data_IF_210345095059
#
_entry.id   IF_210345095059
#
_cell.length_a   1.000
_cell.length_b   1.000
_cell.length_c   1.000
_cell.angle_alpha   90.00
_cell.angle_beta   90.00
_cell.angle_gamma   90.00
#
_symmetry.space_group_name_H-M   'P 1'
#
loop_
_entity.id
_entity.type
_entity.pdbx_description
1 polymer ?
#
# COMPACT_ATOMS: atom_id res chain seq x y z
N UNK A 1 17.29 -0.73 20.16
CA UNK A 1 16.88 -1.41 19.23
C UNK A 1 15.77 -2.14 20.27
N UNK A 2 14.11 -2.38 20.16
CA UNK A 2 13.74 -3.16 20.49
C UNK A 2 13.38 -4.74 19.85
N UNK A 3 13.96 -4.79 18.70
CA UNK A 3 14.04 -6.28 17.98
C UNK A 3 15.24 -6.61 17.61
N UNK A 4 15.92 -7.86 17.99
CA UNK A 4 17.22 -8.22 18.03
C UNK A 4 16.72 -9.12 16.81
N UNK A 5 17.80 -9.80 16.46
CA UNK A 5 18.24 -10.46 15.19
C UNK A 5 16.92 -11.45 14.76
N UNK A 6 16.87 -12.31 16.10
CA UNK A 6 15.84 -13.34 16.21
C UNK A 6 14.44 -12.81 15.44
N UNK A 7 14.05 -11.74 16.33
CA UNK A 7 13.36 -11.33 15.88
C UNK A 7 12.77 -10.75 14.53
N UNK A 8 13.66 -10.48 13.94
CA UNK A 8 14.23 -10.04 12.37
C UNK A 8 13.44 -10.65 11.84
N UNK A 9 14.51 -12.31 11.62
CA UNK A 9 14.30 -13.60 10.98
C UNK A 9 13.13 -13.86 11.23
N UNK A 10 12.35 -13.77 12.25
CA UNK A 10 11.00 -13.73 12.35
C UNK A 10 9.96 -13.34 11.55
N UNK A 11 10.25 -11.96 11.30
CA UNK A 11 9.21 -11.29 10.45
C UNK A 11 9.23 -11.95 9.03
N UNK A 12 10.83 -11.66 8.40
CA UNK A 12 10.96 -11.98 7.61
C UNK A 12 10.30 -13.62 7.01
N UNK A 13 10.94 -14.26 7.90
CA UNK A 13 9.79 -15.70 7.85
C UNK A 13 8.39 -15.90 7.70
N UNK A 14 7.92 -14.73 8.67
CA UNK A 14 6.03 -14.27 8.42
C UNK A 14 5.89 -14.03 7.42
N UNK A 15 7.20 -13.15 6.67
CA UNK A 15 6.45 -12.49 5.28
C UNK A 15 6.44 -13.01 4.46
N UNK A 16 7.06 -14.33 3.95
CA UNK A 16 7.39 -15.47 3.28
C UNK A 16 6.28 -16.27 3.17
N UNK A 17 5.56 -16.70 4.64
CA UNK A 17 4.55 -17.48 4.80
C UNK A 17 3.65 -16.62 4.30
N UNK A 18 3.21 -15.01 4.26
CA UNK A 18 2.15 -15.03 3.57
C UNK A 18 2.02 -14.79 2.16
N UNK A 19 3.07 -15.01 1.55
CA UNK A 19 3.45 -14.66 0.24
C UNK A 19 2.16 -16.10 -0.01
N UNK A 20 2.66 -17.22 0.44
CA UNK A 20 1.97 -18.49 0.72
C UNK A 20 0.50 -18.54 0.56
N UNK A 21 -0.24 -17.38 1.03
CA UNK A 21 -1.75 -17.25 1.63
C UNK A 21 -2.37 -15.85 0.17
N UNK A 22 -1.25 -15.40 0.06
CA UNK A 22 -1.64 -14.29 -1.08
C UNK A 22 -1.81 -15.39 -2.80
N UNK A 23 -1.10 -16.25 -2.70
CA UNK A 23 -0.55 -17.12 -4.00
C UNK A 23 -1.45 -17.66 -4.89
N UNK A 24 -3.06 -17.58 -4.18
CA UNK A 24 -4.18 -18.18 -4.81
C UNK A 24 -3.82 -19.66 -4.60
N UNK A 25 -4.74 -19.75 -6.22
CA UNK A 25 -4.64 -21.27 -6.95
C UNK A 25 -3.54 -21.98 -7.24
N UNK A 26 -2.06 -21.37 -7.40
CA UNK A 26 -1.22 -21.65 -7.97
C UNK A 26 0.04 -21.59 -7.19
N UNK A 27 0.47 -22.08 -5.83
CA UNK A 27 1.69 -21.92 -5.43
C UNK A 27 2.79 -21.69 -6.26
N UNK A 28 3.49 -22.65 -7.25
CA UNK A 28 4.66 -22.63 -7.90
C UNK A 28 4.62 -21.19 -8.39
N UNK A 29 3.76 -20.69 -9.04
CA UNK A 29 3.96 -18.95 -9.55
C UNK A 29 3.93 -18.29 -8.35
N UNK A 30 3.12 -18.57 -6.93
CA UNK A 30 3.63 -17.51 -6.17
C UNK A 30 5.27 -17.31 -5.55
N UNK A 31 5.67 -18.57 -5.46
CA UNK A 31 7.04 -19.12 -5.25
C UNK A 31 7.95 -18.30 -6.27
N UNK A 32 7.83 -18.36 -7.33
CA UNK A 32 8.28 -17.85 -8.51
C UNK A 32 8.32 -16.70 -8.33
N UNK A 33 7.31 -15.67 -8.09
CA UNK A 33 7.24 -13.99 -8.01
C UNK A 33 8.28 -13.80 -6.50
N UNK A 34 7.65 -14.44 -5.66
CA UNK A 34 8.81 -14.01 -4.36
C UNK A 34 10.45 -14.21 -4.03
N UNK A 35 10.51 -15.37 -5.05
CA UNK A 35 11.95 -15.45 -5.78
C UNK A 35 12.61 -14.16 -6.47
N UNK A 36 12.44 -13.62 -7.60
CA UNK A 36 11.67 -12.81 -7.99
C UNK A 36 11.90 -11.82 -7.00
N UNK A 37 11.04 -11.27 -6.72
CA UNK A 37 11.36 -10.04 -5.43
C UNK A 37 12.28 -9.97 -4.14
N UNK A 38 12.85 -11.59 -4.19
CA UNK A 38 13.90 -11.55 -3.01
C UNK A 38 15.19 -11.43 -4.54
N UNK A 39 15.09 -11.57 -5.34
CA UNK A 39 16.10 -11.26 -6.11
C UNK A 39 16.57 -9.31 -6.92
N UNK A 40 15.75 -8.97 -6.80
CA UNK A 40 15.33 -7.54 -7.02
C UNK A 40 15.65 -6.59 -5.44
N UNK A 41 14.77 -7.29 -4.82
CA UNK A 41 15.22 -6.24 -3.41
C UNK A 41 17.00 -6.62 -2.95
N UNK A 42 17.28 -8.00 -3.27
CA UNK A 42 18.78 -7.58 -3.10
C UNK A 42 19.87 -7.29 -3.71
N UNK A 43 19.31 -6.21 -4.97
CA UNK A 43 20.51 -5.27 -5.64
C UNK A 43 20.69 -4.20 -4.80
N UNK A 44 22.05 -3.69 -4.65
CA UNK A 44 22.07 -2.35 -3.53
C UNK A 44 23.70 -2.60 -2.89
N UNK A 45 23.41 -1.73 -1.95
CA UNK A 45 24.59 -2.09 -1.15
C UNK A 45 24.37 -2.66 -0.34
N UNK A 46 24.91 -3.60 0.99
CA UNK A 46 24.43 -4.52 2.33
C UNK A 46 24.22 -3.44 3.52
N UNK A 47 23.27 -3.47 3.98
CA UNK A 47 23.55 -2.38 4.78
C UNK A 47 24.53 -2.41 5.98
N UNK A 48 24.59 -3.65 6.46
CA UNK A 48 26.14 -4.44 7.20
C UNK A 48 27.23 -4.07 7.01
N UNK A 49 27.21 -5.09 5.84
CA UNK A 49 29.17 -4.59 5.16
C UNK A 49 29.38 -3.86 4.39
N UNK A 50 28.66 -2.92 3.78
CA UNK A 50 28.64 -1.85 2.71
C UNK A 50 29.06 -2.72 1.06
N UNK A 51 28.80 -3.78 0.93
CA UNK A 51 29.44 -4.05 -0.32
C UNK A 51 28.47 -4.35 -1.32
N UNK A 52 28.85 -4.00 -2.31
CA UNK A 52 27.59 -3.97 -3.52
C UNK A 52 27.54 -4.95 -4.13
N UNK A 53 26.11 -5.55 -4.00
CA UNK A 53 25.12 -6.88 -4.41
C UNK A 53 24.82 -6.52 -5.66
N UNK A 54 24.87 -7.65 -7.02
CA UNK A 54 24.48 -7.49 -7.89
C UNK A 54 24.27 -6.15 -8.88
N UNK A 55 25.19 -5.38 -8.45
CA UNK A 55 25.19 -3.92 -8.86
C UNK A 55 25.71 -3.72 -10.38
N UNK A 56 26.88 -4.91 -11.17
CA UNK A 56 27.24 -4.62 -12.40
C UNK A 56 28.12 -3.63 -12.49
N UNK A 57 28.77 -3.45 -11.50
CA UNK A 57 29.95 -1.85 -11.40
C UNK A 57 28.94 -0.74 -11.90
N UNK A 58 27.14 -1.14 -11.87
CA UNK A 58 26.62 0.84 -11.88
C UNK A 58 26.97 1.13 -10.46
N UNK A 59 27.07 2.49 -10.67
CA UNK A 59 26.67 3.56 -9.33
C UNK A 59 25.27 3.66 -9.43
N UNK A 60 24.09 3.77 -10.09
CA UNK A 60 23.14 3.80 -9.73
C UNK A 60 22.56 2.45 -9.24
N UNK A 61 23.04 1.20 -9.40
CA UNK A 61 22.47 0.36 -8.62
C UNK A 61 22.84 0.51 -7.20
N UNK A 62 23.96 1.03 -6.88
CA UNK A 62 24.03 0.79 -5.09
C UNK A 62 22.86 1.50 -4.38
N UNK A 63 22.31 2.01 -4.48
CA UNK A 63 21.51 2.54 -3.49
C UNK A 63 20.22 1.28 -3.83
N UNK A 64 20.17 0.26 -5.03
CA UNK A 64 19.35 -0.53 -4.78
C UNK A 64 17.94 0.04 -6.15
N UNK A 65 16.99 -0.50 -6.00
CA UNK A 65 15.43 -0.57 -6.76
C UNK A 65 14.96 0.21 -6.02
N UNK A 66 14.15 1.06 -6.00
CA UNK A 66 13.33 1.53 -5.21
C UNK A 66 12.12 0.66 -5.14
N UNK A 67 10.96 0.28 -4.06
CA UNK A 67 10.05 -0.60 -4.38
C UNK A 67 9.04 0.46 -5.09
N UNK A 68 8.85 1.22 -4.98
CA UNK A 68 7.62 2.40 -5.65
C UNK A 68 7.75 2.15 -7.36
N UNK A 69 8.98 2.43 -7.99
CA UNK A 69 9.48 2.05 -9.04
C UNK A 69 9.11 0.62 -9.44
N UNK A 70 9.00 -0.02 -8.77
CA UNK A 70 8.91 -1.79 -9.22
C UNK A 70 7.43 -1.74 -8.87
N UNK A 71 6.81 -1.24 -8.25
CA UNK A 71 5.28 -1.55 -7.75
C UNK A 71 4.40 -0.74 -9.18
N UNK A 72 5.28 0.64 -9.86
CA UNK A 72 4.37 1.42 -10.87
C UNK A 72 4.63 0.24 -12.33
N UNK A 73 6.38 -0.39 -11.86
CA UNK A 73 6.03 -0.80 -13.02
C UNK A 73 5.34 -2.35 -13.47
N UNK A 74 5.12 -2.69 -12.20
CA UNK A 74 4.56 -4.11 -12.31
C UNK A 74 2.57 -4.07 -12.27
N UNK A 75 2.56 -3.24 -11.45
CA UNK A 75 1.22 -2.54 -11.60
C UNK A 75 0.60 -1.73 -12.05
N UNK A 76 1.27 -0.30 -12.43
CA UNK A 76 0.24 0.80 -13.48
C UNK A 76 0.45 0.42 -14.91
N UNK A 77 1.49 -0.23 -14.97
CA UNK A 77 1.76 -0.13 -17.12
C UNK A 77 1.09 -1.22 -17.76
N UNK A 78 0.93 -2.64 -16.72
CA UNK A 78 -0.33 -3.53 -17.65
C UNK A 78 -1.34 -3.38 -17.09
N UNK A 79 -1.44 -2.31 -16.32
CA UNK A 79 -2.69 -1.92 -16.41
C UNK A 79 -3.19 -0.81 -17.55
N UNK A 80 -2.26 0.20 -17.77
CA UNK A 80 -2.63 1.15 -18.62
C UNK A 80 -2.37 0.53 -20.73
N UNK A 81 -1.57 -0.60 -20.41
CA UNK A 81 -1.47 -1.36 -21.59
C UNK A 81 -3.39 -1.90 -22.11
N UNK A 82 -3.59 -2.58 -20.91
CA UNK A 82 -4.59 -3.20 -20.95
C UNK A 82 -5.93 -2.48 -21.12
N UNK A 83 -6.12 -1.04 -20.33
CA UNK A 83 -6.72 0.03 -21.14
C UNK A 83 -6.74 0.46 -22.50
N UNK A 84 -5.46 0.40 -22.99
CA UNK A 84 -5.36 1.05 -24.52
C UNK A 84 -5.73 0.28 -25.13
N UNK A 85 -6.00 -1.21 -25.05
CA UNK A 85 -6.64 -2.13 -25.41
C UNK A 85 -8.30 -2.35 -25.29
N UNK A 86 -8.33 -2.15 -24.35
CA UNK A 86 -10.07 -1.64 -24.11
C UNK A 86 -10.46 -0.52 -24.64
N UNK A 87 -11.47 -0.40 -26.06
CA UNK A 87 -12.10 0.77 -26.52
C UNK A 87 -13.33 0.94 -25.47
N UNK A 88 -12.92 2.58 -24.99
CA UNK A 88 -14.20 3.35 -24.48
C UNK A 88 -13.43 4.14 -22.61
N UNK A 89 -14.25 3.87 -21.76
CA UNK A 89 -14.06 4.59 -20.59
C UNK A 89 -14.34 3.67 -19.52
N UNK A 90 -14.03 3.79 -18.58
CA UNK A 90 -13.87 3.24 -17.22
C UNK A 90 -15.49 2.63 -17.00
N UNK A 91 -16.21 3.78 -16.76
CA UNK A 91 -17.30 3.56 -16.76
C UNK A 91 -18.69 3.58 -17.73
N UNK A 92 -19.56 2.94 -18.21
CA UNK A 92 -19.92 3.04 -19.47
C UNK A 92 -21.57 4.26 -18.94
N UNK A 93 -21.64 4.44 -17.56
CA UNK A 93 -22.55 5.43 -17.20
C UNK A 93 -22.54 5.50 -15.89
N UNK A 94 -22.81 6.23 -14.61
CA UNK A 94 -23.04 6.31 -13.60
C UNK A 94 -24.16 6.57 -13.45
N UNK A 95 -25.39 5.90 -13.19
CA UNK A 95 -26.36 6.43 -12.69
C UNK A 95 -26.44 6.68 -11.28
N UNK A 96 -26.26 8.48 -11.29
CA UNK A 96 -26.17 8.67 -9.68
C UNK A 96 -27.12 8.73 -8.74
N UNK A 97 -27.46 7.20 -8.63
CA UNK A 97 -28.45 7.28 -7.44
C UNK A 97 -27.51 7.44 -5.83
N UNK A 98 -28.43 7.87 -4.93
CA UNK A 98 -27.98 8.00 -3.76
C UNK A 98 -27.51 6.95 -2.70
N UNK A 99 -25.89 5.82 -3.21
CA UNK A 99 -25.87 4.97 -2.97
C UNK A 99 -24.96 4.72 -2.01
N UNK A 100 -24.35 6.59 -1.01
CA UNK A 100 -24.10 6.34 -0.13
C UNK A 100 -24.89 5.80 1.35
N UNK A 101 -25.80 5.92 1.45
CA UNK A 101 -27.03 5.42 1.96
C UNK A 101 -26.99 4.09 2.35
N UNK A 102 -27.35 3.41 0.95
CA UNK A 102 -26.85 1.97 0.83
C UNK A 102 -25.57 1.30 1.51
N UNK A 103 -24.71 2.00 1.11
CA UNK A 103 -23.72 1.68 1.23
C UNK A 103 -22.60 1.48 2.78
N UNK A 104 -23.49 2.43 3.42
CA UNK A 104 -23.84 2.84 5.20
C UNK A 104 -24.38 1.24 5.59
N UNK A 105 -25.24 1.26 4.95
CA UNK A 105 -25.95 0.13 5.50
C UNK A 105 -25.61 -1.61 5.07
N UNK A 106 -24.85 -1.46 3.64
CA UNK A 106 -24.12 -2.68 3.31
C UNK A 106 -23.00 -2.70 4.66
N UNK A 107 -22.03 -1.58 5.19
CA UNK A 107 -21.21 -1.81 6.19
C UNK A 107 -21.60 -1.87 7.38
N UNK A 108 -22.89 -1.25 7.92
CA UNK A 108 -23.55 -1.95 8.84
C UNK A 108 -24.01 -3.33 9.18
N UNK A 109 -24.26 -3.60 7.95
CA UNK A 109 -24.82 -5.42 7.62
C UNK A 109 -23.21 -6.29 7.90
N UNK A 110 -22.39 -5.74 7.23
CA UNK A 110 -21.14 -6.62 7.69
C UNK A 110 -20.22 -5.87 9.04
N UNK A 111 -20.49 -5.17 9.72
CA UNK A 111 -19.86 -4.75 10.44
C UNK A 111 -18.91 -5.65 11.42
N UNK A 112 -18.98 -7.15 11.60
CA UNK A 112 -18.29 -8.08 12.00
C UNK A 112 -17.24 -8.36 11.11
N UNK A 113 -17.52 -8.22 9.75
CA UNK A 113 -16.09 -8.55 8.44
C UNK A 113 -15.62 -6.91 8.90
N UNK A 114 -16.04 -5.84 9.56
CA UNK A 114 -15.28 -4.74 8.98
C UNK A 114 -14.23 -4.59 10.44
N UNK A 115 -15.15 -4.69 11.69
CA UNK A 115 -14.38 -5.25 12.72
C UNK A 115 -12.94 -6.00 13.16
N UNK A 116 -13.15 -7.41 12.31
CA UNK A 116 -12.26 -8.46 12.49
C UNK A 116 -11.06 -7.85 11.38
N UNK A 117 -11.35 -7.43 9.82
CA UNK A 117 -10.26 -6.94 8.84
C UNK A 117 -9.77 -5.50 9.29
N UNK A 118 -10.01 -5.23 10.35
CA UNK A 118 -9.77 -3.85 10.97
C UNK A 118 -8.58 -4.02 12.32
N UNK A 119 -9.09 -4.87 12.63
CA UNK A 119 -7.75 -5.75 13.84
C UNK A 119 -6.79 -6.00 12.99
N UNK A 120 -7.00 -7.06 11.73
CA UNK A 120 -6.00 -7.23 10.95
C UNK A 120 -5.27 -5.76 10.37
N UNK A 121 -4.96 -5.35 10.69
CA UNK A 121 -5.27 -4.10 9.77
C UNK A 121 -4.13 -3.10 10.51
N UNK A 122 -4.65 -3.11 12.12
CA UNK A 122 -4.21 -2.56 13.36
C UNK A 122 -2.65 -3.17 13.50
N UNK A 123 -2.95 -4.42 13.42
CA UNK A 123 -1.71 -5.43 13.65
C UNK A 123 -0.92 -5.08 12.76
N UNK A 124 -1.06 -5.56 11.51
CA UNK A 124 -0.38 -4.96 10.29
C UNK A 124 0.33 -4.24 10.30
N UNK A 125 -0.31 -3.06 10.48
CA UNK A 125 0.35 -1.76 10.66
C UNK A 125 1.09 -1.58 12.02
N UNK A 126 1.21 -2.09 13.17
CA UNK A 126 1.87 -1.81 14.06
C UNK A 126 3.33 -2.71 13.67
N UNK A 127 3.61 -3.89 12.27
CA UNK A 127 4.70 -4.28 11.88
C UNK A 127 5.59 -3.36 11.19
N UNK A 128 6.49 -2.86 11.82
CA UNK A 128 7.68 -1.82 11.02
C UNK A 128 7.81 -2.19 9.74
N UNK A 129 8.21 -1.73 8.41
CA UNK A 129 8.36 -2.33 7.10
C UNK A 129 7.34 -2.80 6.45
N UNK A 130 6.38 -3.65 6.55
CA UNK A 130 5.68 -3.76 6.11
C UNK A 130 4.19 -2.81 5.53
N UNK A 131 3.89 -2.05 5.63
CA UNK A 131 3.61 -0.62 5.10
C UNK A 131 2.04 -1.11 5.09
N UNK A 132 1.66 0.08 4.03
CA UNK A 132 0.14 -0.37 3.62
C UNK A 132 -0.06 -1.24 2.45
N UNK A 133 1.20 -1.59 1.82
CA UNK A 133 0.97 -2.25 0.30
C UNK A 133 0.67 -3.42 0.65
N UNK A 134 0.94 -4.45 1.41
CA UNK A 134 0.01 -5.84 1.42
C UNK A 134 -1.17 -5.83 2.44
N UNK A 135 -1.20 -5.02 3.52
CA UNK A 135 -2.60 -4.88 4.44
C UNK A 135 -4.33 -5.26 3.40
N UNK A 136 -4.05 -4.92 2.40
CA UNK A 136 -4.96 -4.85 1.64
C UNK A 136 -5.68 -5.96 0.86
N UNK A 137 -4.31 -6.41 0.58
CA UNK A 137 -4.14 -8.16 0.07
C UNK A 137 -4.62 -9.09 1.64
N UNK A 138 -3.58 -9.01 2.47
CA UNK A 138 -4.29 -9.81 3.43
C UNK A 138 -5.84 -9.93 3.98
N UNK A 139 -6.30 -8.63 4.10
CA UNK A 139 -7.43 -8.57 4.69
C UNK A 139 -8.72 -9.33 3.00
N UNK A 140 -8.22 -8.74 1.71
CA UNK A 140 -9.26 -9.16 0.74
C UNK A 140 -8.78 -11.33 0.81
N UNK A 141 -7.51 -11.81 1.12
CA UNK A 141 -7.44 -13.32 1.45
C UNK A 141 -7.63 -13.79 2.16
N UNK A 142 -8.03 -12.76 3.62
CA UNK A 142 -8.58 -13.51 4.99
C UNK A 142 -10.04 -13.55 4.25
N UNK A 143 -10.69 -12.76 3.56
CA UNK A 143 -12.06 -12.63 3.57
C UNK A 143 -12.50 -13.90 2.59
N UNK A 144 -11.80 -14.08 2.04
CA UNK A 144 -12.04 -15.27 0.59
C UNK A 144 -11.75 -16.63 1.27
N UNK A 145 -10.88 -16.76 2.24
CA UNK A 145 -10.55 -18.20 3.22
C UNK A 145 -11.72 -17.68 4.22
N UNK A 146 -12.02 -17.16 4.84
CA UNK A 146 -13.61 -17.20 6.02
C UNK A 146 -14.94 -17.20 5.41
N UNK A 147 -14.97 -16.82 4.07
CA UNK A 147 -16.60 -16.48 3.42
C UNK A 147 -17.05 -17.90 2.89
N UNK A 148 -18.14 -18.27 3.24
CA UNK A 148 -18.61 -19.40 3.18
C UNK A 148 -18.89 -19.58 1.41
N UNK A 149 -19.37 -18.13 0.89
CA UNK A 149 -19.69 -18.15 -0.86
C UNK A 149 -18.43 -17.26 -1.48
N UNK A 150 -18.19 -16.85 -2.23
CA UNK A 150 -16.61 -16.05 -2.82
C UNK A 150 -17.00 -16.48 -4.06
N UNK A 151 -18.25 -16.57 -4.45
CA UNK A 151 -18.31 -16.73 -6.07
C UNK A 151 -18.90 -15.12 -6.87
N UNK A 152 -19.20 -14.48 -6.06
CA UNK A 152 -19.45 -13.05 -6.01
C UNK A 152 -18.09 -12.35 -6.27
N UNK A 153 -16.87 -12.67 -5.51
CA UNK A 153 -16.29 -11.64 -5.28
C UNK A 153 -15.32 -11.49 -6.40
N UNK A 154 -15.21 -9.96 -6.48
CA UNK A 154 -14.68 -9.46 -7.89
C UNK A 154 -15.44 -9.63 -8.97
N UNK A 155 -16.77 -9.96 -8.61
CA UNK A 155 -17.61 -9.21 -9.66
C UNK A 155 -18.99 -8.13 -8.94
N UNK A 156 -18.48 -7.67 -7.86
CA UNK A 156 -19.20 -6.22 -7.37
C UNK A 156 -19.72 -7.04 -6.12
N UNK A 157 -19.07 -7.88 -5.62
CA UNK A 157 -19.83 -8.25 -4.15
C UNK A 157 -19.12 -6.92 -3.16
N UNK A 158 -19.75 -6.04 -2.16
CA UNK A 158 -19.19 -4.86 -1.36
C UNK A 158 -18.13 -5.48 -0.69
N UNK A 159 -18.44 -6.68 -0.03
CA UNK A 159 -17.54 -7.13 1.05
C UNK A 159 -15.99 -7.65 0.40
N UNK A 160 -15.76 -7.27 -1.17
CA UNK A 160 -14.65 -7.88 -1.74
C UNK A 160 -13.36 -6.14 -1.62
N UNK A 161 -14.81 -5.12 -1.22
CA UNK A 161 -14.22 -4.16 -1.14
C UNK A 161 -14.20 -3.18 0.42
N UNK A 162 -15.34 -3.61 1.14
CA UNK A 162 -15.32 -3.59 2.85
C UNK A 162 -14.22 -4.02 3.60
N UNK A 163 -13.73 -5.65 3.13
CA UNK A 163 -12.64 -5.89 3.61
C UNK A 163 -10.96 -5.02 3.56
N UNK A 164 -10.67 -4.73 2.49
CA UNK A 164 -9.95 -4.18 2.68
C UNK A 164 -9.39 -2.66 2.74
N UNK A 165 -10.04 -1.82 2.34
CA UNK A 165 -10.94 -0.97 2.69
C UNK A 165 -10.50 -0.49 4.64
N UNK A 166 -11.35 -0.97 5.07
CA UNK A 166 -11.47 -1.34 6.86
C UNK A 166 -10.40 -1.75 7.51
N UNK A 167 -8.73 -2.42 6.50
CA UNK A 167 -7.90 -2.99 7.44
C UNK A 167 -6.62 -1.97 7.17
N UNK A 168 -7.02 -1.40 5.47
CA UNK A 168 -6.05 -0.13 5.19
C UNK A 168 -5.82 1.08 5.71
N UNK A 169 -7.28 1.66 6.68
CA UNK A 169 -7.69 2.75 7.24
C UNK A 169 -7.18 2.28 8.57
N UNK A 170 -7.25 1.35 9.31
CA UNK A 170 -6.93 0.89 10.33
C UNK A 170 -5.70 0.37 10.73
N UNK A 171 -4.99 0.00 9.92
CA UNK A 171 -3.26 -0.23 9.32
C UNK A 171 -2.64 1.44 10.45
N UNK A 172 -3.09 2.58 10.05
CA UNK A 172 -2.68 3.90 9.54
C UNK A 172 -2.31 4.30 11.63
N UNK A 173 -3.85 3.54 12.20
CA UNK A 173 -3.64 4.01 13.70
C UNK A 173 -2.38 2.70 14.38
N UNK A 174 -2.30 1.47 13.78
CA UNK A 174 -1.24 0.50 14.36
C UNK A 174 -0.19 1.10 13.85
N UNK A 175 0.46 1.63 12.98
CA UNK A 175 1.63 2.18 12.31
C UNK A 175 1.84 3.62 13.65
N UNK A 176 1.07 3.89 13.98
CA UNK A 176 1.16 5.23 15.03
C UNK A 176 2.21 4.58 16.21
N UNK A 177 1.64 2.85 16.42
CA UNK A 177 2.53 2.73 17.61
C UNK A 177 4.03 2.74 17.83
N UNK A 178 4.58 1.98 16.33
CA UNK A 178 6.29 1.66 16.27
C UNK A 178 6.68 3.14 15.81
N UNK A 179 5.87 4.03 15.33
CA UNK A 179 6.68 5.55 15.27
C UNK A 179 6.81 5.95 16.55
N UNK A 180 5.50 6.12 17.80
CA UNK A 180 5.50 7.12 18.42
C UNK A 180 6.78 6.73 19.66
N UNK A 181 6.55 5.20 19.52
CA UNK A 181 7.21 4.53 20.94
C UNK A 181 8.66 4.08 20.43
N UNK A 182 8.67 3.71 19.02
CA UNK A 182 10.47 3.39 18.87
C UNK A 182 10.69 4.37 17.82
N UNK A 183 9.84 5.23 17.54
CA UNK A 183 10.80 6.22 16.51
C UNK A 183 10.76 5.60 15.38
N UNK A 184 10.27 4.60 14.78
CA UNK A 184 10.34 3.60 13.69
C UNK A 184 9.46 3.72 12.63
N UNK A 185 9.39 4.77 11.46
CA UNK A 185 7.92 4.78 10.57
C UNK A 185 7.47 3.60 10.19
N UNK A 186 6.24 3.39 10.28
CA UNK A 186 5.40 2.40 9.65
C UNK A 186 5.30 2.61 8.06
N UNK A 187 5.68 4.20 7.85
CA UNK A 187 5.00 4.08 6.57
C UNK A 187 5.76 5.34 6.17
N UNK A 188 5.72 5.96 4.76
CA UNK A 188 6.55 6.88 4.41
C UNK A 188 5.88 8.21 5.07
N UNK A 189 4.11 8.38 4.88
CA UNK A 189 4.10 9.51 6.15
C UNK A 189 4.29 9.48 7.25
N UNK A 190 4.65 8.50 7.95
CA UNK A 190 4.87 8.61 9.09
C UNK A 190 6.52 9.15 9.02
N UNK A 191 7.36 8.98 8.13
CA UNK A 191 8.60 9.39 8.57
C UNK A 191 8.22 11.21 8.41
N UNK A 192 7.46 11.41 7.62
CA UNK A 192 7.82 12.74 7.59
C UNK A 192 6.82 13.48 9.07
N UNK A 193 6.49 12.66 9.65
CA UNK A 193 5.54 13.05 11.25
C UNK A 193 6.52 13.08 12.06
N UNK A 194 7.64 12.06 12.09
CA UNK A 194 8.66 12.06 12.79
C UNK A 194 9.75 12.93 12.39
N UNK A 195 9.96 13.77 10.73
CA UNK A 195 10.67 14.88 10.65
C UNK A 195 10.04 15.88 11.22
N UNK A 196 8.70 16.18 11.46
CA UNK A 196 8.11 17.25 12.37
C UNK A 196 8.45 17.07 13.65
N UNK A 197 8.45 16.29 14.49
CA UNK A 197 8.79 16.32 15.72
C UNK A 197 10.20 16.42 15.62
N UNK A 198 11.54 16.22 15.53
CA UNK A 198 12.78 16.51 15.30
C UNK A 198 12.68 18.03 14.67
N UNK A 199 12.34 18.46 14.05
CA UNK A 199 11.83 20.02 13.79
C UNK A 199 11.52 20.85 15.30
N UNK A 200 10.47 20.26 15.81
CA UNK A 200 9.60 20.61 17.21
C UNK A 200 10.80 20.42 18.59
N UNK A 201 11.65 19.70 18.26
CA UNK A 201 12.67 19.01 19.53
C UNK A 201 11.67 18.08 20.46
N UNK A 202 10.97 16.83 19.82
CA UNK A 202 10.13 16.15 20.07
C UNK A 202 11.03 14.93 19.67
N UNK A 203 11.25 14.19 20.71
CA UNK A 203 12.06 12.94 20.46
C UNK A 203 10.89 11.86 20.89
N UNK A 204 10.14 11.00 19.59
CA UNK A 204 9.73 9.29 19.65
C UNK A 204 10.55 8.64 20.75
N UNK A 205 9.58 8.14 21.62
CA UNK A 205 10.23 6.88 22.53
C UNK A 205 9.56 6.60 23.84
N UNK A 206 9.18 6.36 24.64
CA UNK A 206 8.39 5.85 25.91
C UNK A 206 8.25 7.23 26.86
N UNK A 207 8.72 8.17 26.52
CA UNK A 207 7.96 9.80 27.16
C UNK A 207 7.30 10.06 26.21
N UNK A 208 6.89 9.47 25.00
CA UNK A 208 5.52 9.77 24.39
C UNK A 208 4.08 8.86 24.81
N UNK A 209 3.86 8.01 25.60
CA UNK A 209 3.39 7.45 26.59
C UNK A 209 3.47 7.22 28.14
N UNK A 210 4.13 8.40 28.55
CA UNK A 210 4.60 8.60 29.84
C UNK A 210 3.98 10.34 30.19
N UNK A 211 5.38 10.34 29.82
CA UNK A 211 5.50 12.57 30.25
C UNK A 211 5.01 13.62 29.07
N UNK A 212 4.74 12.70 27.92
CA UNK A 212 4.46 13.25 26.47
C UNK A 212 2.87 12.36 26.01
N UNK A 213 2.15 12.02 27.24
CA UNK A 213 0.44 11.41 26.70
C UNK A 213 -0.32 12.29 26.23
N UNK A 214 -0.58 13.63 26.38
CA UNK A 214 -1.00 14.65 26.01
C UNK A 214 -0.78 14.77 24.26
N UNK A 215 -0.11 14.66 23.93
CA UNK A 215 0.33 15.10 22.67
C UNK A 215 0.01 13.58 21.83
N UNK A 216 0.32 12.57 22.31
CA UNK A 216 0.06 11.02 21.84
C UNK A 216 -1.70 10.91 21.96
N UNK A 217 -2.35 11.44 22.59
CA UNK A 217 -3.60 11.78 22.41
C UNK A 217 -4.29 12.39 21.50
N UNK A 218 -3.30 13.83 21.12
CA UNK A 218 -3.61 14.52 20.47
C UNK A 218 -3.43 14.17 18.85
N UNK A 219 -2.67 13.29 18.68
CA UNK A 219 -2.30 12.69 17.53
C UNK A 219 -3.65 11.40 16.91
N UNK A 220 -3.60 10.82 17.97
CA UNK A 220 -4.41 9.47 17.90
C UNK A 220 -6.28 10.70 17.57
N UNK A 221 -6.28 11.53 18.55
CA UNK A 221 -7.61 12.02 18.05
C UNK A 221 -7.78 13.17 16.61
N UNK A 222 -6.68 13.73 16.31
CA UNK A 222 -5.88 14.41 15.17
C UNK A 222 -6.57 13.40 13.97
N UNK A 223 -5.75 12.37 13.99
CA UNK A 223 -6.15 10.89 13.44
C UNK A 223 -7.68 10.57 12.93
N UNK A 224 -8.33 10.68 13.50
CA UNK A 224 -9.41 10.63 13.75
C UNK A 224 -10.62 10.98 13.15
N UNK A 225 -10.28 12.61 13.61
CA UNK A 225 -10.64 13.94 12.98
C UNK A 225 -10.67 14.05 11.51
N UNK A 226 -9.22 13.89 11.05
CA UNK A 226 -8.60 13.73 9.56
C UNK A 226 -9.62 12.81 8.55
N UNK A 227 -9.85 11.55 9.24
CA UNK A 227 -10.47 10.62 8.82
C UNK A 227 -12.19 10.87 8.65
N UNK A 228 -12.60 11.24 9.03
CA UNK A 228 -13.75 12.32 9.86
C UNK A 228 -14.00 12.77 8.75
N UNK A 229 -13.40 13.80 8.50
CA UNK A 229 -13.45 14.76 7.79
C UNK A 229 -13.07 14.58 6.38
N UNK A 230 -12.16 13.62 5.74
CA UNK A 230 -11.80 13.50 4.56
C UNK A 230 -13.05 12.68 4.14
N UNK A 231 -13.90 11.25 5.21
CA UNK A 231 -14.66 10.84 4.35
C UNK A 231 -15.84 11.91 4.06
N UNK A 232 -16.07 12.90 4.94
CA UNK A 232 -17.27 13.67 4.71
C UNK A 232 -16.80 14.27 3.49
N UNK A 233 -15.55 14.85 3.21
CA UNK A 233 -15.06 15.62 2.02
C UNK A 233 -15.69 14.88 0.89
N UNK A 234 -14.90 13.65 0.69
CA UNK A 234 -14.76 12.64 -0.55
C UNK A 234 -16.35 11.83 -0.68
N UNK A 235 -17.10 12.18 0.37
CA UNK A 235 -18.41 11.68 -0.26
C UNK A 235 -19.14 13.04 -0.86
N UNK A 236 -19.40 14.36 0.02
CA UNK A 236 -19.64 15.06 -1.00
C UNK A 236 -19.31 15.47 -1.96
N UNK A 237 -18.28 14.84 -2.20
CA UNK A 237 -17.90 15.49 -3.85
C UNK A 237 -17.30 13.98 -4.43
N UNK A 238 -18.07 13.02 -4.60
CA UNK A 238 -18.50 11.48 -5.05
C UNK A 238 -18.81 11.59 -6.29
N UNK A 239 -19.44 12.61 -6.44
CA UNK A 239 -20.08 12.45 -7.57
C UNK A 239 -19.12 13.48 -8.67
N UNK A 240 -18.18 14.19 -8.41
CA UNK A 240 -17.69 15.39 -9.20
C UNK A 240 -16.35 14.27 -9.78
N UNK A 241 -15.47 13.51 -8.03
CA UNK A 241 -14.76 12.64 -8.56
C UNK A 241 -15.45 11.32 -9.58
N UNK A 242 -16.41 10.80 -9.40
CA UNK A 242 -16.70 9.87 -10.12
C UNK A 242 -17.00 10.11 -11.58
N UNK A 243 -16.76 11.62 -12.22
CA UNK A 243 -16.66 12.32 -13.91
C UNK A 243 -15.26 11.79 -14.24
N UNK A 244 -14.31 11.77 -13.49
CA UNK A 244 -12.95 11.12 -13.71
C UNK A 244 -13.50 9.60 -14.16
N UNK A 245 -13.97 8.81 -14.02
CA UNK A 245 -14.13 7.27 -14.60
C UNK A 245 -14.56 7.31 -16.20
N UNK A 246 -15.50 8.86 -16.14
CA UNK A 246 -15.98 8.69 -17.72
C UNK A 246 -14.94 9.30 -18.06
N UNK A 247 -14.10 9.60 -18.24
CA UNK A 247 -12.45 10.17 -19.32
C UNK A 247 -12.39 9.12 -19.90
N UNK A 248 -12.40 9.57 -21.61
CA UNK A 248 -11.99 7.89 -22.31
C UNK A 248 -10.47 7.37 -22.00
N UNK A 249 -9.82 6.33 -22.36
CA UNK A 249 -8.80 5.68 -22.06
C UNK A 249 -7.50 6.55 -22.78
N UNK A 250 -8.15 6.91 -24.25
CA UNK A 250 -7.36 8.03 -25.29
C UNK A 250 -6.43 8.54 -24.52
N UNK A 251 -7.31 9.84 -23.62
CA UNK A 251 -6.89 10.66 -22.78
C UNK A 251 -5.94 10.60 -21.47
N UNK A 252 -6.49 9.81 -20.89
CA UNK A 252 -5.93 8.96 -19.98
C UNK A 252 -4.88 8.35 -19.47
N UNK A 253 -4.52 7.69 -20.72
CA UNK A 253 -3.67 6.75 -20.37
C UNK A 253 -1.91 7.52 -20.96
N UNK A 254 -2.21 8.54 -21.80
CA UNK A 254 -0.94 9.31 -21.84
C UNK A 254 -0.42 10.29 -20.62
N UNK A 255 -1.64 10.93 -20.19
CA UNK A 255 -1.72 11.77 -18.92
C UNK A 255 -1.24 10.63 -17.49
N UNK A 256 -1.95 9.41 -17.67
CA UNK A 256 -1.05 8.46 -16.47
C UNK A 256 0.51 8.13 -16.41
N UNK A 257 0.96 7.91 -18.29
CA UNK A 257 2.30 7.60 -18.49
C UNK A 257 3.16 8.80 -18.44
N UNK A 258 2.15 10.17 -18.02
CA UNK A 258 3.68 11.01 -18.00
C UNK A 258 3.42 11.44 -16.02
N UNK A 259 2.30 10.99 -15.29
CA UNK A 259 2.80 11.48 -13.85
C UNK A 259 3.56 10.28 -13.33
N UNK A 260 3.45 8.93 -14.08
CA UNK A 260 4.60 7.71 -13.53
C UNK A 260 5.82 8.15 -13.88
N UNK A 261 5.91 8.50 -15.49
CA UNK A 261 7.36 9.27 -15.24
C UNK A 261 7.81 10.44 -14.34
N UNK A 262 7.09 11.35 -14.29
CA UNK A 262 7.59 12.35 -13.52
C UNK A 262 7.68 11.55 -11.85
N UNK A 263 6.50 10.80 -11.39
CA UNK A 263 6.96 10.60 -10.06
C UNK A 263 8.20 9.46 -9.68
N UNK A 264 8.52 8.81 -11.22
CA UNK A 264 9.83 7.93 -11.22
C UNK A 264 10.64 8.72 -11.12
N UNK A 265 11.02 9.85 -11.87
CA UNK A 265 11.87 10.97 -11.86
C UNK A 265 12.19 11.43 -11.10
N UNK A 266 11.25 11.93 -10.21
CA UNK A 266 11.26 12.65 -8.69
C UNK A 266 12.10 11.72 -7.99
N UNK A 267 11.89 10.60 -7.32
CA UNK A 267 12.24 9.84 -6.44
C UNK A 267 14.02 9.81 -6.65
N UNK A 268 14.36 9.27 -7.97
CA UNK A 268 16.22 9.61 -7.61
C UNK A 268 16.87 10.42 -8.03
N UNK A 269 15.94 11.55 -8.60
CA UNK A 269 16.23 13.05 -10.15
C UNK A 269 17.28 12.07 -10.92
N UNK A 270 17.12 10.83 -11.29
CA UNK A 270 17.64 10.28 -12.84
C UNK A 270 16.93 9.72 -13.40
N UNK A 271 17.36 9.71 -15.12
CA UNK A 271 16.75 9.38 -16.17
C UNK A 271 16.85 8.17 -16.28
N UNK A 272 17.89 7.39 -15.86
CA UNK A 272 18.30 5.70 -15.75
C UNK A 272 17.07 4.89 -15.00
N UNK A 273 16.14 6.01 -14.04
CA UNK A 273 15.34 5.08 -13.51
C UNK A 273 13.72 5.00 -14.12
N UNK A 274 13.79 5.66 -15.32
CA UNK A 274 12.60 5.77 -16.32
C UNK A 274 13.20 4.34 -17.01
N UNK A 275 14.13 4.17 -17.35
CA UNK A 275 14.50 2.80 -18.56
C UNK A 275 14.19 1.54 -17.77
N UNK A 276 14.02 1.24 -16.18
CA UNK A 276 13.98 0.02 -15.58
C UNK A 276 12.33 -0.02 -15.43
N UNK A 277 11.63 1.44 -15.71
CA UNK A 277 10.35 1.13 -15.84
C UNK A 277 9.39 0.72 -16.61
N UNK A 278 10.27 1.09 -17.87
CA UNK A 278 9.74 0.36 -19.37
C UNK A 278 10.34 -0.87 -19.85
N UNK A 279 11.53 -1.29 -19.46
CA UNK A 279 12.35 -2.54 -19.44
C UNK A 279 11.13 -3.89 -19.02
N UNK A 280 11.22 -3.47 -17.56
CA UNK A 280 9.93 -4.29 -17.10
C UNK A 280 8.82 -4.81 -17.40
N UNK A 281 8.17 -3.88 -18.12
CA UNK A 281 6.72 -3.96 -19.23
C UNK A 281 7.17 -4.92 -20.07
N UNK A 282 8.27 -4.45 -21.18
CA UNK A 282 8.13 -5.63 -22.41
C UNK A 282 8.48 -7.22 -22.18
N UNK A 283 9.05 -7.21 -20.89
CA UNK A 283 9.10 -8.71 -20.32
C UNK A 283 7.81 -9.46 -20.21
N UNK A 284 6.62 -8.64 -19.82
CA UNK A 284 5.55 -9.62 -19.60
C UNK A 284 4.60 -9.55 -20.22
N UNK A 285 5.02 -9.19 -21.84
CA UNK A 285 4.11 -9.01 -23.27
C UNK A 285 4.70 -9.63 -24.13
N UNK A 286 5.36 -10.55 -23.91
CA UNK A 286 6.00 -11.87 -24.82
C UNK A 286 5.19 -13.36 -23.64
#
# INVERSE_FOLDING_TARGET
MAFGFGEQFLLVVLALLMVGALTGDNLFKGITSCLLGLIIGSIGTAPITGDPRYTFNSLYLLEGVPLVVVGLGLFAIPEIVGLLDSKGAIAKSLKNEKGWVTGAKDVLKNWFLVLRCSTLGCLVGALPGLGGTVVDWLAYSHLKQTSKDTSQLGKGDIRGVTAPESANNAKEGGALIPTLIFGIPGSGNKVLLLGGFVLIGIEPGLDMVTTNLDLTYLMIWSLALANILGAGICLAFASQISKFTLVPYYILAPVMVCLIFFATFNINRDWYCLLYTSDAADDFTS
#
